data_IF_989040699021
#
_entry.id   IF_989040699021
#
_cell.length_a   1.000
_cell.length_b   1.000
_cell.length_c   1.000
_cell.angle_alpha   90.00
_cell.angle_beta   90.00
_cell.angle_gamma   90.00
#
_symmetry.space_group_name_H-M   'P 1'
#
loop_
_entity.id
_entity.type
_entity.pdbx_description
1 polymer ?
#
# COMPACT_ATOMS: atom_id res chain seq x y z
N UNK A 1 -2.19 8.53 -11.86
CA UNK A 1 -1.69 9.19 -11.86
C UNK A 1 -0.73 9.65 -13.13
N UNK A 2 -0.37 8.31 -13.66
CA UNK A 2 0.06 8.86 -15.34
C UNK A 2 -0.91 9.72 -15.99
N UNK A 3 -1.74 9.08 -16.14
CA UNK A 3 -2.85 10.06 -17.12
C UNK A 3 -3.57 11.14 -16.42
N UNK A 4 -3.54 11.40 -14.94
CA UNK A 4 -3.50 13.18 -14.77
C UNK A 4 -2.73 13.59 -14.88
N UNK A 5 -1.00 13.37 -14.49
CA UNK A 5 -0.24 14.69 -15.26
C UNK A 5 -0.28 14.47 -16.92
N UNK A 6 -0.24 13.78 -17.26
CA UNK A 6 -0.67 13.71 -19.24
C UNK A 6 -1.47 14.68 -19.34
N UNK A 7 -3.16 14.54 -19.03
CA UNK A 7 -3.87 15.51 -19.53
C UNK A 7 -3.67 16.81 -19.10
N UNK A 8 -2.95 16.91 -17.65
CA UNK A 8 -3.18 18.65 -17.03
C UNK A 8 -1.66 18.89 -18.06
N UNK A 9 -0.57 18.18 -18.74
CA UNK A 9 0.27 18.68 -19.58
C UNK A 9 -0.49 18.60 -20.71
N UNK A 10 -1.19 18.70 -21.54
CA UNK A 10 -2.24 19.49 -22.00
C UNK A 10 -2.46 17.94 -23.69
N UNK A 11 -2.01 16.88 -23.12
CA UNK A 11 -1.82 15.19 -23.87
C UNK A 11 -3.12 14.40 -23.85
N UNK A 12 -3.86 14.20 -25.15
CA UNK A 12 -4.38 13.15 -25.54
C UNK A 12 -4.18 11.79 -24.90
N UNK A 13 -5.15 11.55 -23.87
CA UNK A 13 -4.85 9.82 -23.01
C UNK A 13 -6.32 9.13 -23.24
N UNK A 14 -6.05 8.07 -23.29
CA UNK A 14 -7.17 7.13 -22.88
C UNK A 14 -6.41 6.31 -22.45
N UNK A 15 -7.45 6.30 -20.93
CA UNK A 15 -7.23 5.03 -19.90
C UNK A 15 -8.29 4.00 -20.05
N UNK A 16 -7.70 2.50 -20.22
CA UNK A 16 -8.47 1.26 -20.53
C UNK A 16 -8.07 0.50 -19.13
N UNK A 17 -9.51 0.16 -18.54
CA UNK A 17 -9.35 -0.44 -17.61
C UNK A 17 -10.37 -1.77 -17.56
N UNK A 18 -9.66 -2.83 -17.53
CA UNK A 18 -10.62 -4.23 -17.68
C UNK A 18 -11.56 -4.33 -16.56
N UNK A 19 -11.54 -3.90 -15.61
CA UNK A 19 -12.25 -4.11 -14.68
C UNK A 19 -13.80 -2.91 -14.84
N UNK A 20 -15.28 -3.40 -14.35
CA UNK A 20 -15.99 -2.08 -14.15
C UNK A 20 -15.60 -0.99 -13.35
N UNK A 21 -14.82 -1.23 -12.22
CA UNK A 21 -14.25 -0.08 -11.42
C UNK A 21 -12.65 0.20 -11.80
N UNK A 22 -12.36 1.12 -11.19
CA UNK A 22 -11.18 1.70 -11.34
C UNK A 22 -10.53 1.61 -9.81
N UNK A 23 -8.90 1.67 -9.84
CA UNK A 23 -8.18 1.84 -8.56
C UNK A 23 -7.48 0.24 -8.40
N UNK A 24 -7.47 -0.73 -9.43
CA UNK A 24 -7.42 -2.19 -9.44
C UNK A 24 -7.30 -2.67 -8.07
N UNK A 25 -6.14 -3.53 -7.81
CA UNK A 25 -5.80 -4.27 -6.45
C UNK A 25 -6.46 -3.41 -4.97
N UNK A 26 -6.15 -1.80 -5.35
CA UNK A 26 -6.83 -0.74 -4.08
C UNK A 26 -8.49 -0.28 -4.31
N UNK A 27 -9.72 -0.91 -4.57
CA UNK A 27 -10.52 -0.60 -5.13
C UNK A 27 -11.41 -0.87 -3.98
N UNK A 28 -12.89 -0.24 -3.82
CA UNK A 28 -14.18 -0.45 -2.98
C UNK A 28 -14.94 -1.12 -4.09
N UNK A 29 -15.62 -1.60 -3.22
CA UNK A 29 -17.34 -2.38 -3.37
C UNK A 29 -18.35 -1.94 -2.82
N UNK A 30 -19.80 -2.38 -3.30
CA UNK A 30 -21.33 -2.15 -2.10
C UNK A 30 -20.90 -3.97 -1.61
N UNK A 31 -21.25 -3.70 -0.45
CA UNK A 31 -21.84 -5.26 0.31
C UNK A 31 -23.12 -5.15 -0.15
N UNK A 32 -23.62 -6.72 -0.80
CA UNK A 32 -24.50 -6.50 -1.48
C UNK A 32 -25.82 -6.97 -0.40
N UNK A 33 -25.72 -6.75 0.68
CA UNK A 33 -26.88 -7.04 1.88
C UNK A 33 -27.04 -5.01 2.34
N UNK A 34 -25.89 -4.97 2.72
CA UNK A 34 -26.05 -3.84 3.51
C UNK A 34 -25.96 -2.69 2.83
N UNK A 35 -25.44 -2.52 1.61
CA UNK A 35 -25.45 -1.25 0.72
C UNK A 35 -24.36 -0.47 0.99
N UNK A 36 -23.66 -0.91 2.51
CA UNK A 36 -22.86 -0.16 2.29
C UNK A 36 -20.70 -0.16 1.84
N UNK A 37 -20.29 0.87 1.60
CA UNK A 37 -19.29 0.34 1.12
C UNK A 37 -18.22 -0.24 1.95
N UNK A 38 -17.39 -1.01 0.95
CA UNK A 38 -16.40 -1.96 1.19
C UNK A 38 -15.12 -1.73 0.68
N UNK A 39 -13.85 -1.24 1.42
CA UNK A 39 -12.78 -1.47 0.61
C UNK A 39 -12.27 -3.22 0.21
N UNK A 40 -11.70 -3.57 -0.86
CA UNK A 40 -10.90 -4.82 -0.65
C UNK A 40 -9.58 -4.67 0.80
N UNK A 41 -9.32 -4.28 0.97
CA UNK A 41 -8.20 -3.85 2.33
C UNK A 41 -8.31 -2.68 2.88
N UNK A 42 -8.40 -2.31 3.83
CA UNK A 42 -7.75 -1.31 4.52
C UNK A 42 -6.57 -0.41 4.51
N UNK A 43 -7.02 0.53 3.70
CA UNK A 43 -5.34 1.16 3.10
C UNK A 43 -5.24 2.68 4.07
N UNK A 44 -4.08 2.23 4.98
CA UNK A 44 -2.96 3.11 5.41
C UNK A 44 -2.10 4.14 4.70
N UNK A 45 -1.83 4.99 4.88
CA UNK A 45 -0.70 6.02 4.41
C UNK A 45 -0.04 6.60 5.30
N UNK A 46 1.34 6.90 5.07
CA UNK A 46 1.42 7.85 6.05
C UNK A 46 1.83 9.51 5.53
N UNK A 47 2.60 10.07 6.68
CA UNK A 47 2.72 11.66 6.24
C UNK A 47 3.51 11.95 4.83
N UNK A 48 4.97 10.89 5.14
CA UNK A 48 5.72 10.69 4.08
C UNK A 48 5.73 10.18 2.45
N UNK A 49 4.17 10.14 2.45
CA UNK A 49 3.73 9.63 0.88
C UNK A 49 3.31 11.17 -0.17
N UNK A 50 4.64 11.80 -0.41
CA UNK A 50 4.28 13.20 -1.04
C UNK A 50 3.74 13.50 -2.05
N UNK A 51 4.19 12.09 -2.87
CA UNK A 51 3.40 11.84 -4.28
C UNK A 51 1.96 11.57 -4.55
N UNK A 52 1.49 10.80 -3.85
CA UNK A 52 0.58 10.42 -3.24
C UNK A 52 -0.23 11.48 -3.27
N UNK A 53 -0.10 13.05 -2.30
CA UNK A 53 -0.60 13.97 -1.43
C UNK A 53 -0.65 14.80 -2.55
N UNK A 54 0.24 15.20 -3.69
CA UNK A 54 0.12 15.80 -4.49
C UNK A 54 -0.68 15.24 -5.67
N UNK A 55 -0.70 14.30 -6.04
CA UNK A 55 -2.30 13.77 -6.96
C UNK A 55 -3.60 13.41 -6.52
N UNK A 56 -3.11 13.80 -4.89
CA UNK A 56 -4.60 14.14 -4.28
C UNK A 56 -5.19 15.29 -4.68
N UNK A 57 -3.99 16.60 -4.48
CA UNK A 57 -4.19 18.06 -4.77
C UNK A 57 -4.72 17.82 -6.08
N UNK A 58 -4.24 17.56 -7.12
CA UNK A 58 -4.34 17.25 -8.33
C UNK A 58 -5.42 17.10 -8.74
N UNK A 59 -6.08 15.95 -8.61
CA UNK A 59 -7.64 15.46 -8.38
C UNK A 59 -8.40 15.65 -7.86
N UNK A 60 -8.05 17.20 -6.90
CA UNK A 60 -8.79 17.45 -5.83
C UNK A 60 -9.78 17.25 -4.76
N UNK A 61 -9.07 16.10 -4.03
CA UNK A 61 -9.53 14.90 -3.68
C UNK A 61 -8.41 14.65 -1.92
N UNK A 62 -7.73 15.83 -2.11
CA UNK A 62 -6.73 15.73 -1.24
C UNK A 62 -7.80 16.26 0.89
N UNK A 63 -8.88 16.57 0.92
CA UNK A 63 -9.74 16.92 1.65
C UNK A 63 -10.58 15.56 2.56
N UNK A 64 -10.42 14.79 1.78
CA UNK A 64 -10.38 13.40 1.83
C UNK A 64 -9.40 12.04 2.61
N UNK A 65 -8.19 12.61 2.55
CA UNK A 65 -7.70 12.33 3.35
C UNK A 65 -7.33 13.02 4.91
N UNK A 66 -7.38 12.26 6.18
CA UNK A 66 -7.17 12.66 7.16
C UNK A 66 -5.40 12.78 7.65
N UNK A 67 -4.74 13.38 7.81
CA UNK A 67 -3.20 12.91 8.26
C UNK A 67 -2.98 13.26 9.86
N UNK A 68 -2.69 13.07 10.67
CA UNK A 68 -2.36 13.16 11.59
C UNK A 68 -1.31 13.91 11.47
N UNK A 69 -1.18 14.90 12.58
CA UNK A 69 0.20 16.11 12.63
C UNK A 69 1.13 15.33 13.23
N UNK A 70 0.91 14.32 13.81
CA UNK A 70 2.10 13.59 14.63
C UNK A 70 1.90 12.42 14.84
N UNK A 71 3.03 10.86 15.05
CA UNK A 71 2.48 9.91 14.89
C UNK A 71 1.48 9.61 16.13
N UNK A 72 0.51 8.94 16.57
CA UNK A 72 -0.50 8.38 17.64
C UNK A 72 -0.56 7.37 16.90
N UNK A 73 -0.42 6.25 17.77
CA UNK A 73 -1.41 4.91 17.36
C UNK A 73 -1.78 4.48 18.66
N UNK A 74 -2.34 3.61 18.70
CA UNK A 74 -3.04 2.77 19.89
C UNK A 74 -3.08 1.81 19.81
N UNK A 75 -2.78 0.72 20.88
CA UNK A 75 -2.91 -1.41 20.37
C UNK A 75 -2.93 -1.61 22.00
N UNK A 76 -3.43 -2.81 21.33
CA UNK A 76 -3.56 -3.81 22.23
C UNK A 76 -3.06 -4.87 22.23
N UNK A 77 -1.58 -5.34 23.37
CA UNK A 77 -0.70 -6.40 22.65
C UNK A 77 -1.67 -7.69 23.44
N UNK A 78 -1.21 -8.94 23.23
CA UNK A 78 -1.73 -10.13 23.39
C UNK A 78 -2.06 -10.49 24.55
N UNK A 79 -1.47 -9.58 26.05
CA UNK A 79 -1.63 -9.98 27.23
C UNK A 79 -3.68 -9.27 27.41
N UNK A 80 -3.55 -8.25 26.25
CA UNK A 80 -4.98 -7.13 26.32
C UNK A 80 -4.79 -6.24 27.06
N UNK A 81 -3.40 -5.58 27.01
CA UNK A 81 -2.90 -4.25 27.52
C UNK A 81 -3.01 -2.78 26.59
N UNK A 82 -3.63 -2.01 26.85
CA UNK A 82 -3.66 -0.94 26.27
C UNK A 82 -2.19 -0.06 26.44
N UNK A 83 -1.88 0.05 24.72
CA UNK A 83 -1.03 1.10 24.76
C UNK A 83 -0.77 1.85 23.79
N UNK A 84 -0.79 3.47 24.26
CA UNK A 84 -0.33 4.43 23.20
C UNK A 84 0.92 4.97 22.47
N UNK A 85 1.16 5.30 21.59
CA UNK A 85 2.63 5.27 21.38
C UNK A 85 2.53 6.81 20.68
N UNK A 86 2.46 8.24 21.26
CA UNK A 86 2.55 9.43 20.92
C UNK A 86 3.67 10.25 20.57
N UNK A 87 4.06 11.12 19.86
CA UNK A 87 5.78 11.23 19.26
C UNK A 87 5.02 12.95 19.16
N UNK A 88 5.82 14.04 20.08
CA UNK A 88 5.63 14.86 20.61
C UNK A 88 5.68 15.70 19.52
N UNK A 89 5.10 16.97 18.92
CA UNK A 89 5.45 17.82 17.48
C UNK A 89 7.11 18.30 17.59
N UNK A 90 8.02 17.72 17.82
CA UNK A 90 9.41 17.97 18.02
C UNK A 90 9.87 18.12 16.11
N UNK A 91 10.70 18.60 16.37
CA UNK A 91 11.91 18.63 14.80
C UNK A 91 12.15 17.24 14.55
N UNK A 92 11.99 16.20 13.48
CA UNK A 92 12.94 15.17 13.36
C UNK A 92 14.17 15.44 13.23
N UNK A 93 14.62 14.11 14.17
CA UNK A 93 14.13 12.59 14.43
C UNK A 93 13.74 12.86 15.73
N UNK A 94 13.59 14.62 16.72
CA UNK A 94 13.80 14.53 18.24
C UNK A 94 12.01 13.91 18.34
N UNK A 95 11.22 14.32 17.34
CA UNK A 95 9.76 13.33 17.88
C UNK A 95 9.99 11.99 18.19
N UNK A 96 10.19 11.49 17.40
CA UNK A 96 10.12 9.82 17.40
C UNK A 96 11.17 9.44 18.72
N UNK A 97 12.53 9.87 18.97
CA UNK A 97 12.92 9.51 20.08
C UNK A 97 12.11 9.91 21.07
N UNK A 98 11.53 11.44 21.28
CA UNK A 98 11.05 11.60 22.68
C UNK A 98 9.81 10.83 22.82
N UNK A 99 9.34 10.39 21.66
CA UNK A 99 7.95 9.56 21.85
C UNK A 99 8.56 7.94 22.17
N UNK A 100 9.66 7.51 21.69
CA UNK A 100 10.18 6.41 22.27
C UNK A 100 10.11 6.14 24.21
N UNK A 101 10.78 7.53 24.35
CA UNK A 101 11.49 7.84 25.41
C UNK A 101 10.43 7.63 26.86
N UNK A 102 8.98 8.17 26.12
CA UNK A 102 7.76 8.37 26.97
C UNK A 102 6.91 7.11 26.72
N UNK A 103 7.17 6.48 25.67
CA UNK A 103 5.89 5.21 25.74
C UNK A 103 6.10 4.26 26.49
N UNK A 104 5.63 3.88 27.48
CA UNK A 104 5.04 3.29 29.03
C UNK A 104 4.78 1.70 28.85
N UNK A 105 4.58 1.03 27.23
CA UNK A 105 4.70 0.39 27.26
C UNK A 105 6.54 -1.03 27.11
N UNK A 106 7.70 0.41 27.08
CA UNK A 106 8.71 0.13 27.06
C UNK A 106 9.36 0.18 28.35
N UNK A 107 10.30 -0.79 28.69
CA UNK A 107 11.41 -0.92 29.52
C UNK A 107 12.50 0.25 29.53
N UNK A 108 12.79 0.51 30.10
CA UNK A 108 14.55 1.50 30.22
C UNK A 108 15.36 0.49 29.28
N UNK A 109 15.29 -0.62 29.32
CA UNK A 109 16.77 -1.01 28.17
C UNK A 109 16.05 -1.42 27.26
N UNK A 110 14.94 -1.39 26.64
CA UNK A 110 14.12 -1.22 25.31
C UNK A 110 14.29 -0.11 24.80
N UNK A 111 13.84 1.25 24.92
CA UNK A 111 13.86 2.51 24.97
C UNK A 111 15.16 2.70 24.64
N UNK A 112 16.66 2.45 25.59
CA UNK A 112 18.12 2.47 24.77
C UNK A 112 18.21 1.57 23.88
N UNK A 113 17.44 0.52 23.23
CA UNK A 113 17.46 -0.25 22.09
C UNK A 113 17.33 0.33 20.90
N UNK A 114 16.61 1.51 21.20
CA UNK A 114 15.77 2.08 19.80
C UNK A 114 16.91 3.09 19.57
N UNK A 115 17.53 3.67 20.05
CA UNK A 115 18.76 4.61 19.56
C UNK A 115 20.05 3.84 18.95
N UNK A 116 20.26 2.43 18.90
CA UNK A 116 20.64 1.53 18.61
C UNK A 116 20.56 2.32 16.46
N UNK A 117 19.52 2.18 16.47
CA UNK A 117 19.03 2.32 14.98
C UNK A 117 19.51 4.08 14.55
N UNK A 118 20.05 4.53 15.40
CA UNK A 118 19.99 6.29 14.88
C UNK A 118 21.23 6.29 13.49
N UNK A 119 21.77 5.40 13.83
CA UNK A 119 23.38 5.90 12.82
C UNK A 119 22.92 4.81 11.49
N UNK A 120 22.17 3.68 11.10
CA UNK A 120 22.15 3.50 10.00
C UNK A 120 20.92 3.98 9.16
N UNK A 121 20.17 4.33 10.17
CA UNK A 121 19.14 5.17 9.44
C UNK A 121 19.76 7.05 9.04
N UNK A 122 20.66 7.89 9.86
CA UNK A 122 21.19 8.46 9.19
C UNK A 122 21.67 8.58 8.03
N UNK A 123 22.49 7.15 7.58
CA UNK A 123 23.12 6.67 6.52
C UNK A 123 21.90 6.54 5.56
N UNK A 124 20.89 5.59 5.91
CA UNK A 124 19.81 5.58 4.83
C UNK A 124 18.79 6.68 4.10
N UNK A 125 19.15 7.66 5.18
CA UNK A 125 18.17 8.98 4.95
C UNK A 125 19.68 9.63 4.11
N UNK A 126 20.58 9.77 4.26
CA UNK A 126 21.25 10.15 2.83
C UNK A 126 21.70 9.78 1.66
N UNK A 127 21.44 7.93 2.01
CA UNK A 127 21.20 7.28 0.43
C UNK A 127 19.60 6.97 -0.21
N UNK A 128 18.95 8.08 0.28
CA UNK A 128 17.33 7.97 -0.24
C UNK A 128 17.22 8.87 -1.45
N UNK A 129 18.40 9.86 -1.94
CA UNK A 129 18.59 9.94 -3.27
C UNK A 129 19.46 9.63 -3.95
N UNK A 130 20.25 8.47 -3.66
CA UNK A 130 20.97 7.83 -4.76
C UNK A 130 20.34 6.70 -4.85
N UNK A 131 20.92 6.40 -6.25
CA UNK A 131 20.29 4.91 -7.28
C UNK A 131 21.38 3.79 -6.61
N UNK A 132 22.37 4.06 -5.76
CA UNK A 132 22.97 2.46 -5.60
C UNK A 132 21.84 2.02 -3.97
N UNK A 133 20.94 2.24 -3.99
CA UNK A 133 20.10 1.56 -2.74
C UNK A 133 21.03 1.62 -1.19
N UNK A 134 20.25 1.30 -0.37
CA UNK A 134 20.34 1.33 0.91
C UNK A 134 21.69 0.52 1.74
N UNK A 135 22.58 0.90 1.98
CA UNK A 135 23.88 0.23 2.41
C UNK A 135 23.67 -0.34 3.91
N UNK A 136 22.45 0.60 4.48
CA UNK A 136 22.65 0.65 5.77
C UNK A 136 21.45 -0.85 5.87
N UNK A 137 21.31 -1.70 5.19
CA UNK A 137 20.91 -3.24 5.26
C UNK A 137 21.66 -4.06 3.89
N UNK A 138 22.23 -5.05 4.56
CA UNK A 138 22.55 -6.18 3.23
C UNK A 138 21.88 -6.67 2.31
N UNK A 139 21.61 -6.74 0.88
CA UNK A 139 20.74 -7.49 -0.11
C UNK A 139 19.97 -8.53 0.64
N UNK A 140 20.54 -9.91 0.95
CA UNK A 140 20.19 -11.04 1.70
C UNK A 140 19.89 -10.84 2.67
N UNK A 141 19.38 -9.55 3.79
CA UNK A 141 18.82 -9.46 5.13
C UNK A 141 17.98 -9.26 5.15
N UNK A 142 16.97 -10.34 6.07
CA UNK A 142 16.21 -9.99 6.72
C UNK A 142 15.97 -8.96 7.33
N UNK A 143 14.30 -8.28 7.60
CA UNK A 143 14.02 -7.18 8.67
C UNK A 143 14.32 -8.06 10.34
N UNK A 144 13.43 -9.02 10.06
CA UNK A 144 14.64 -9.97 11.30
C UNK A 144 15.63 -9.98 11.92
N UNK A 145 16.55 -9.90 10.91
CA UNK A 145 18.12 -10.77 10.71
C UNK A 145 18.43 -8.89 11.63
N UNK A 146 17.97 -8.19 10.30
CA UNK A 146 18.59 -6.89 10.74
C UNK A 146 18.77 -6.25 12.37
N UNK A 147 17.12 -6.27 12.97
CA UNK A 147 16.72 -5.72 14.03
C UNK A 147 17.62 -6.84 14.65
N UNK A 148 17.42 -7.51 14.97
CA UNK A 148 18.72 -8.03 15.57
C UNK A 148 19.58 -7.89 15.99
N UNK A 149 20.56 -7.87 14.48
CA UNK A 149 21.89 -7.25 15.05
C UNK A 149 22.11 -6.01 14.94
N UNK A 150 21.02 -4.98 15.10
CA UNK A 150 21.33 -3.41 16.11
C UNK A 150 20.36 -4.11 17.40
N UNK A 151 20.33 -5.12 18.12
CA UNK A 151 20.33 -5.35 19.22
C UNK A 151 18.52 -4.53 19.22
N UNK A 152 17.55 -4.85 18.74
CA UNK A 152 16.28 -4.64 19.09
C UNK A 152 15.59 -5.44 19.72
N UNK A 153 15.12 -5.34 20.91
CA UNK A 153 14.98 -6.18 22.26
C UNK A 153 13.46 -6.67 21.25
N UNK A 154 13.26 -8.22 22.07
CA UNK A 154 11.60 -9.11 21.93
C UNK A 154 10.47 -7.93 22.04
N UNK A 155 10.32 -7.35 22.80
CA UNK A 155 9.49 -6.66 23.42
C UNK A 155 9.20 -5.04 21.99
N UNK A 156 10.65 -4.28 21.76
CA UNK A 156 10.25 -3.41 20.49
C UNK A 156 9.69 -4.24 19.31
N UNK A 157 10.65 -5.46 19.28
CA UNK A 157 9.98 -5.84 17.81
C UNK A 157 8.13 -6.25 17.73
N UNK A 158 7.81 -7.02 19.17
CA UNK A 158 6.70 -6.99 19.11
C UNK A 158 5.57 -6.17 18.71
N UNK A 159 6.14 -5.17 19.69
CA UNK A 159 4.87 -3.73 19.68
C UNK A 159 5.25 -3.06 18.70
N UNK A 160 6.13 -2.97 17.88
CA UNK A 160 6.61 -2.21 17.09
C UNK A 160 6.85 -2.39 15.75
N UNK A 161 8.25 -2.91 15.79
CA UNK A 161 8.63 -3.40 14.20
C UNK A 161 8.17 -4.55 13.44
N UNK A 162 7.41 -5.24 13.89
CA UNK A 162 6.40 -6.70 13.50
C UNK A 162 5.36 -5.84 12.72
N UNK A 163 4.68 -4.97 13.76
CA UNK A 163 3.09 -4.51 13.01
C UNK A 163 3.57 -3.80 12.06
N UNK A 164 4.72 -2.93 12.02
CA UNK A 164 5.26 -1.93 10.98
C UNK A 164 5.78 -2.54 9.76
N UNK A 165 6.54 -3.43 10.00
CA UNK A 165 6.84 -4.39 9.02
C UNK A 165 5.33 -4.80 7.69
N UNK A 166 4.69 -5.44 8.77
CA UNK A 166 3.46 -6.23 8.25
C UNK A 166 2.65 -4.94 7.11
N UNK A 167 2.50 -3.71 8.29
CA UNK A 167 2.04 -3.06 7.29
C UNK A 167 2.46 -2.27 5.99
N UNK A 168 4.06 -2.03 6.42
CA UNK A 168 4.54 -1.43 4.87
C UNK A 168 4.86 -2.43 3.97
N UNK A 169 4.92 -3.34 4.94
CA UNK A 169 5.34 -4.75 3.44
C UNK A 169 4.97 -5.54 2.85
N UNK A 170 3.88 -5.90 3.61
CA UNK A 170 2.66 -7.09 3.20
C UNK A 170 3.41 -8.15 3.65
N UNK A 171 4.76 -8.60 4.57
CA UNK A 171 5.30 -9.65 5.10
C UNK A 171 5.79 -9.90 5.89
N UNK A 172 6.23 -11.42 6.50
CA UNK A 172 6.46 -11.42 7.84
C UNK A 172 8.07 -10.70 8.23
N UNK A 173 8.66 -9.86 9.27
CA UNK A 173 9.91 -9.57 9.63
C UNK A 173 11.25 -10.81 8.97
N UNK A 174 10.92 -11.83 9.04
CA UNK A 174 11.79 -13.16 9.03
C UNK A 174 11.75 -13.27 7.24
N UNK A 175 10.53 -13.10 6.32
CA UNK A 175 10.97 -13.11 5.22
C UNK A 175 11.37 -11.93 4.56
N UNK A 176 10.76 -10.74 4.79
CA UNK A 176 11.06 -9.09 4.34
C UNK A 176 12.46 -9.16 3.91
N UNK A 177 13.04 -8.55 3.32
CA UNK A 177 14.01 -8.29 3.02
C UNK A 177 14.45 -6.51 3.66
N UNK A 178 15.33 -6.72 4.45
CA UNK A 178 15.76 -5.50 5.00
C UNK A 178 16.09 -3.97 4.64
N UNK A 179 16.56 -3.82 3.10
CA UNK A 179 17.13 -2.69 2.21
C UNK A 179 15.50 -1.69 2.50
N UNK A 180 14.37 -2.31 1.91
CA UNK A 180 13.26 -1.84 1.65
C UNK A 180 12.71 -1.33 2.88
N UNK A 181 12.99 -2.19 3.99
CA UNK A 181 12.17 -1.85 5.34
C UNK A 181 12.70 -0.54 6.02
N UNK A 182 14.03 -0.24 5.59
CA UNK A 182 14.91 0.47 6.04
C UNK A 182 14.54 1.89 5.40
N UNK A 183 14.44 1.52 4.18
CA UNK A 183 14.32 3.12 3.24
C UNK A 183 12.95 3.49 4.02
N UNK A 184 12.06 2.82 4.13
CA UNK A 184 10.98 3.25 4.94
C UNK A 184 10.87 3.84 5.60
N UNK A 185 11.83 3.12 6.99
CA UNK A 185 11.99 3.93 8.20
C UNK A 185 12.73 5.28 8.18
N UNK A 186 13.67 5.32 6.65
CA UNK A 186 13.98 6.63 6.72
C UNK A 186 13.56 7.86 6.42
N UNK A 187 12.47 7.41 5.31
CA UNK A 187 11.31 8.29 4.47
C UNK A 187 10.71 8.58 5.70
N UNK A 188 10.34 8.01 6.72
CA UNK A 188 9.09 8.40 7.88
C UNK A 188 9.85 8.95 9.25
N UNK A 189 11.24 8.94 9.50
CA UNK A 189 11.76 10.37 9.96
C UNK A 189 11.94 11.45 9.27
N UNK A 190 11.64 11.47 8.14
CA UNK A 190 11.32 12.96 7.04
C UNK A 190 11.79 13.80 7.44
N UNK A 191 11.17 15.26 7.29
CA UNK A 191 11.71 16.29 7.72
C UNK A 191 10.18 17.07 8.77
N UNK A 192 9.49 16.94 8.78
CA UNK A 192 8.33 16.91 9.63
C UNK A 192 7.70 16.25 10.45
N UNK A 193 7.17 16.59 11.37
CA UNK A 193 6.87 15.58 12.31
C UNK A 193 5.36 14.97 11.99
N UNK A 194 4.39 15.26 10.85
CA UNK A 194 3.86 14.84 10.08
C UNK A 194 4.27 13.33 9.21
N UNK A 195 5.60 13.59 8.61
CA UNK A 195 6.07 12.51 7.54
C UNK A 195 5.62 10.72 8.27
N UNK A 196 5.91 10.74 9.69
CA UNK A 196 5.78 9.81 10.51
C UNK A 196 4.68 9.66 11.06
N UNK A 197 3.39 10.75 10.47
CA UNK A 197 1.86 10.37 11.26
C UNK A 197 0.97 9.61 9.95
N UNK A 198 0.39 9.17 10.90
CA UNK A 198 -0.65 7.88 9.96
C UNK A 198 -1.58 8.80 9.15
N UNK A 199 -2.05 8.40 7.90
CA UNK A 199 -3.26 9.19 6.62
C UNK A 199 -3.54 8.23 6.29
N UNK A 200 -5.31 8.63 7.17
CA UNK A 200 -6.31 7.23 6.67
C UNK A 200 -7.45 8.16 5.85
N UNK A 201 -7.59 7.35 4.77
CA UNK A 201 -9.20 7.89 3.78
C UNK A 201 -10.01 7.93 4.72
N UNK A 202 -10.90 8.83 4.62
CA UNK A 202 -12.42 9.22 5.63
C UNK A 202 -13.12 9.11 4.42
N UNK A 203 -13.39 8.15 3.49
CA UNK A 203 -14.10 7.87 1.93
C UNK A 203 -13.57 6.88 1.82
N UNK A 204 -14.69 5.49 1.00
CA UNK A 204 -14.38 4.35 0.32
C UNK A 204 -13.08 4.86 -1.10
N UNK A 205 -12.16 4.16 -0.94
CA UNK A 205 -11.01 4.42 -2.10
C UNK A 205 -11.33 4.97 -3.73
N UNK A 206 -12.88 4.06 -3.89
CA UNK A 206 -14.08 5.11 -5.18
C UNK A 206 -13.86 6.16 -5.16
N UNK A 207 -14.35 6.90 -3.85
CA UNK A 207 -14.66 8.00 -3.66
C UNK A 207 -13.18 9.02 -3.31
N UNK A 208 -12.60 8.49 -2.90
CA UNK A 208 -10.82 8.94 -2.15
C UNK A 208 -9.93 9.28 -3.33
N UNK A 209 -10.10 8.79 -4.40
CA UNK A 209 -9.30 8.81 -5.24
C UNK A 209 -9.60 8.60 -6.99
N UNK A 210 -10.63 7.34 -7.01
CA UNK A 210 -10.97 6.71 -8.60
C UNK A 210 -12.15 7.36 -9.20
N UNK A 211 -12.68 7.82 -8.63
CA UNK A 211 -14.12 8.79 -9.06
C UNK A 211 -13.65 10.19 -9.51
N UNK A 212 -12.47 10.93 -8.25
CA UNK A 212 -11.87 11.97 -8.28
C UNK A 212 -11.11 11.84 -9.65
N UNK A 213 -10.36 11.11 -9.57
CA UNK A 213 -9.22 10.87 -10.88
C UNK A 213 -9.91 10.86 -12.41
N UNK A 214 -11.06 9.68 -12.70
CA UNK A 214 -11.59 9.67 -13.89
C UNK A 214 -11.87 11.76 -14.16
N UNK A 215 -13.04 11.95 -13.19
CA UNK A 215 -13.57 12.90 -13.41
C UNK A 215 -12.44 14.43 -13.69
N UNK A 216 -11.62 14.17 -13.17
CA UNK A 216 -10.09 14.99 -13.57
C UNK A 216 -9.79 14.67 -15.04
N UNK A 217 -9.30 13.54 -15.21
CA UNK A 217 -9.08 13.51 -16.70
C UNK A 217 -10.23 13.54 -17.78
N UNK A 218 -11.21 12.82 -17.44
CA UNK A 218 -12.37 13.36 -18.39
C UNK A 218 -12.59 15.26 -18.60
N UNK A 219 -12.61 15.44 -17.78
CA UNK A 219 -12.74 17.38 -17.52
C UNK A 219 -11.46 17.90 -18.37
N UNK A 220 -10.36 17.06 -18.83
CA UNK A 220 -9.29 17.35 -19.29
C UNK A 220 -9.04 17.29 -20.49
N UNK A 221 -10.20 16.87 -21.17
CA UNK A 221 -10.32 15.77 -22.60
C UNK A 221 -9.29 14.64 -22.60
N UNK A 222 -9.20 14.21 -21.59
CA UNK A 222 -9.08 12.47 -21.43
C UNK A 222 -10.26 11.76 -21.53
N UNK A 223 -9.88 10.40 -21.52
CA UNK A 223 -11.36 9.40 -21.70
C UNK A 223 -10.69 8.40 -21.01
N UNK A 224 -12.06 7.82 -20.23
CA UNK A 224 -11.82 6.69 -19.39
C UNK A 224 -12.81 5.59 -19.91
N UNK A 225 -11.95 4.35 -20.33
CA UNK A 225 -12.69 3.31 -20.65
C UNK A 225 -12.49 2.33 -19.55
N UNK A 226 -13.65 1.44 -19.06
CA UNK A 226 -13.96 0.48 -18.07
C UNK A 226 -14.48 -1.05 -18.73
N UNK A 227 -14.47 -1.67 -18.46
CA UNK A 227 -14.71 -3.26 -18.61
C UNK A 227 -14.57 -4.15 -19.89
N UNK A 228 -13.19 -3.55 -20.11
CA UNK A 228 -13.00 -4.12 -21.64
C UNK A 228 -11.27 -4.19 -20.80
N UNK A 229 -10.46 -5.24 -21.37
CA UNK A 229 -9.51 -5.19 -20.78
C UNK A 229 -8.30 -4.54 -22.62
N UNK A 230 -7.48 -3.78 -22.43
CA UNK A 230 -6.71 -3.49 -23.38
C UNK A 230 -5.69 -4.46 -23.81
N UNK A 231 -5.81 -5.07 -24.84
CA UNK A 231 -4.60 -6.06 -25.88
C UNK A 231 -3.59 -4.75 -26.58
N UNK A 232 -1.97 -5.38 -26.71
CA UNK A 232 -1.37 -4.60 -27.26
C UNK A 232 -0.75 -4.88 -28.74
N UNK A 233 -1.17 -5.10 -29.88
CA UNK A 233 -0.37 -5.34 -30.59
C UNK A 233 0.85 -4.46 -31.09
N UNK A 234 2.34 -4.78 -31.27
CA UNK A 234 3.85 -4.18 -31.66
C UNK A 234 3.63 -4.42 -32.98
N UNK A 235 3.82 -3.71 -33.90
CA UNK A 235 3.53 -3.65 -35.61
C UNK A 235 5.09 -3.25 -35.86
N UNK A 236 5.92 -2.77 -35.05
CA UNK A 236 7.17 -2.49 -35.32
C UNK A 236 7.54 -0.89 -36.41
N UNK A 237 6.16 -0.38 -36.27
CA UNK A 237 6.28 0.80 -36.96
C UNK A 237 6.55 2.01 -35.90
N UNK A 238 6.74 1.86 -35.07
CA UNK A 238 6.92 3.21 -33.77
C UNK A 238 5.45 3.31 -33.34
N UNK A 239 4.42 2.52 -33.56
CA UNK A 239 3.11 3.19 -33.25
C UNK A 239 2.47 1.52 -32.54
N UNK A 240 2.14 2.15 -31.69
CA UNK A 240 1.46 0.62 -30.92
C UNK A 240 -0.43 0.89 -31.42
N UNK A 241 -0.85 -0.96 -31.65
CA UNK A 241 -2.09 -0.68 -31.98
C UNK A 241 -2.77 -1.60 -30.40
N UNK A 242 -4.00 -0.79 -30.12
CA UNK A 242 -4.69 -0.89 -28.79
C UNK A 242 -5.75 -2.12 -28.69
N UNK A 243 -6.50 -2.95 -28.64
CA UNK A 243 -7.41 -3.45 -29.01
C UNK A 243 -8.07 -3.21 -27.61
N UNK A 244 -9.43 -2.87 -27.30
CA UNK A 244 -10.23 -2.94 -26.46
C UNK A 244 -11.98 -3.03 -26.52
N UNK A 245 -12.33 -4.47 -26.59
CA UNK A 245 -13.64 -4.84 -26.62
C UNK A 245 -14.02 -4.75 -28.11
N UNK A 246 -14.18 -3.90 -28.74
CA UNK A 246 -15.29 -3.83 -30.32
C UNK A 246 -13.88 -2.30 -30.91
N UNK A 247 -13.40 -1.53 -29.68
CA UNK A 247 -12.33 -0.42 -30.48
C UNK A 247 -11.25 -0.33 -30.61
N UNK A 248 -10.70 -0.09 -31.40
CA UNK A 248 -9.37 -0.21 -32.07
C UNK A 248 -8.51 1.48 -31.55
N UNK A 249 -7.20 1.82 -30.84
CA UNK A 249 -6.28 2.57 -30.84
C UNK A 249 -5.28 2.83 -31.41
N UNK A 250 -4.77 3.62 -31.94
CA UNK A 250 -3.56 3.73 -32.29
C UNK A 250 -2.90 5.02 -31.40
N UNK A 251 -1.17 4.32 -31.08
CA UNK A 251 -0.65 5.84 -29.60
C UNK A 251 0.88 5.20 -30.51
N UNK A 252 1.66 6.33 -30.27
CA UNK A 252 3.33 6.49 -30.21
C UNK A 252 3.61 5.59 -29.01
N UNK A 253 3.02 6.08 -27.85
CA UNK A 253 3.33 5.86 -26.46
C UNK A 253 1.87 5.11 -26.18
N UNK A 254 2.51 3.63 -24.98
CA UNK A 254 1.89 2.68 -24.30
C UNK A 254 2.13 2.80 -22.87
N UNK A 255 1.38 3.29 -21.45
CA UNK A 255 1.28 3.36 -20.44
C UNK A 255 1.13 1.76 -19.92
N UNK A 256 1.56 0.48 -19.60
CA UNK A 256 1.26 -0.83 -18.67
C UNK A 256 1.11 -0.66 -18.01
N UNK A 257 -0.11 0.06 -16.99
CA UNK A 257 -0.03 0.13 -15.50
C UNK A 257 -0.77 -0.97 -14.99
N UNK A 258 -0.36 -2.37 -15.58
CA UNK A 258 -1.15 -3.55 -15.29
C UNK A 258 0.03 -4.05 -13.96
N UNK A 259 -0.53 -5.35 -13.19
CA UNK A 259 0.17 -5.65 -12.32
C UNK A 259 1.18 -6.87 -13.15
N UNK A 260 2.17 -7.58 -12.38
CA UNK A 260 3.06 -7.85 -13.03
C UNK A 260 2.70 -9.62 -13.44
N UNK A 261 1.65 -9.93 -13.02
CA UNK A 261 0.96 -11.28 -13.21
C UNK A 261 0.13 -11.08 -14.27
N UNK A 262 -0.20 -9.79 -15.05
CA UNK A 262 -1.15 -10.07 -16.36
C UNK A 262 -0.41 -8.99 -17.44
N UNK A 263 1.08 -8.90 -17.03
CA UNK A 263 2.01 -8.09 -18.24
C UNK A 263 1.95 -8.69 -19.25
N UNK A 264 2.41 -9.85 -19.08
CA UNK A 264 2.21 -11.28 -20.28
C UNK A 264 1.05 -11.26 -21.10
N UNK A 265 0.38 -11.27 -20.53
CA UNK A 265 -1.57 -10.95 -21.05
C UNK A 265 -1.41 -9.71 -22.14
N UNK A 266 -0.66 -8.83 -21.89
CA UNK A 266 -1.17 -7.68 -22.43
C UNK A 266 -1.06 -8.01 -23.76
N UNK A 267 -0.13 -8.50 -24.55
CA UNK A 267 0.87 -8.68 -25.89
C UNK A 267 -0.69 -9.90 -26.74
N UNK A 268 -0.96 -9.18 -28.21
CA UNK A 268 -1.74 -10.26 -29.02
C UNK A 268 -1.05 -11.14 -29.70
N UNK A 269 0.03 -10.99 -29.99
CA UNK A 269 1.20 -11.62 -31.05
C UNK A 269 2.14 -12.51 -30.00
N UNK A 270 1.48 -12.49 -29.13
CA UNK A 270 2.77 -13.30 -27.82
C UNK A 270 3.78 -12.23 -27.45
N UNK A 271 4.68 -12.34 -26.40
CA UNK A 271 5.67 -11.60 -25.96
C UNK A 271 6.77 -11.21 -26.81
N UNK A 272 6.56 -9.88 -27.38
CA UNK A 272 7.78 -8.93 -27.72
C UNK A 272 9.11 -9.60 -27.66
N UNK A 273 10.10 -10.08 -28.16
CA UNK A 273 11.32 -10.82 -27.83
C UNK A 273 12.09 -9.39 -27.50
N UNK A 274 12.38 -8.34 -27.49
CA UNK A 274 13.24 -7.46 -26.35
C UNK A 274 12.81 -7.22 -25.06
N UNK A 275 11.44 -7.65 -24.72
CA UNK A 275 10.61 -7.49 -23.61
C UNK A 275 10.94 -9.36 -22.90
N UNK A 276 11.47 -10.19 -24.03
CA UNK A 276 11.35 -11.27 -23.02
C UNK A 276 11.82 -12.14 -21.58
N UNK A 277 13.11 -11.61 -21.70
CA UNK A 277 13.67 -11.43 -20.24
C UNK A 277 12.83 -11.03 -18.83
N UNK A 278 12.39 -9.50 -18.93
CA UNK A 278 11.49 -8.74 -17.83
C UNK A 278 10.64 -9.50 -18.05
N UNK A 279 9.77 -9.95 -18.83
CA UNK A 279 8.39 -11.02 -18.56
C UNK A 279 8.54 -11.90 -17.97
N UNK A 280 9.65 -12.60 -18.14
CA UNK A 280 10.05 -14.09 -17.31
C UNK A 280 10.05 -13.75 -15.90
N UNK A 281 11.05 -12.21 -15.79
CA UNK A 281 11.47 -11.63 -14.65
C UNK A 281 9.49 -11.51 -13.80
N UNK A 282 8.75 -11.13 -14.52
CA UNK A 282 7.64 -10.59 -13.90
C UNK A 282 7.12 -11.78 -13.51
N UNK A 283 6.88 -13.15 -14.06
CA UNK A 283 6.19 -14.13 -14.28
C UNK A 283 6.75 -15.01 -13.05
N UNK A 284 8.14 -14.65 -12.75
CA UNK A 284 9.07 -15.73 -11.84
C UNK A 284 8.36 -14.90 -10.22
N UNK A 285 8.34 -13.89 -10.14
CA UNK A 285 7.48 -12.76 -8.85
C UNK A 285 6.57 -13.46 -8.04
N UNK A 286 7.36 -13.46 -6.90
CA UNK A 286 5.98 -14.40 -5.78
C UNK A 286 5.22 -13.43 -5.35
N UNK A 287 3.91 -14.07 -4.85
CA UNK A 287 3.16 -12.96 -3.97
C UNK A 287 3.02 -12.95 -2.89
N UNK A 288 2.54 -11.90 -2.05
CA UNK A 288 1.90 -11.72 -0.99
C UNK A 288 0.73 -12.03 -0.35
N UNK A 289 -0.50 -12.50 0.04
CA UNK A 289 -1.72 -12.58 0.15
C UNK A 289 -2.05 -11.37 1.42
N UNK A 290 -3.01 -10.85 1.34
CA UNK A 290 -4.22 -9.80 1.80
C UNK A 290 -5.10 -10.84 2.49
N UNK A 291 -6.14 -10.68 3.57
CA UNK A 291 -7.10 -11.18 3.97
C UNK A 291 -7.98 -10.18 4.95
N UNK A 292 -9.18 -9.92 4.63
CA UNK A 292 -9.65 -8.81 5.28
C UNK A 292 -11.28 -9.21 5.57
N UNK A 293 -11.10 -9.22 7.16
CA UNK A 293 -12.85 -9.27 7.61
C UNK A 293 -13.73 -8.36 7.83
N UNK A 294 -14.76 -7.78 7.42
CA UNK A 294 -15.72 -6.46 7.50
C UNK A 294 -17.00 -7.72 8.61
N UNK A 295 -17.20 -6.77 9.86
CA UNK A 295 -18.02 -7.36 10.76
C UNK A 295 -18.93 -6.40 11.11
N UNK A 296 -20.06 -6.43 10.53
CA UNK A 296 -21.24 -5.78 11.04
C UNK A 296 -21.79 -6.04 12.45
N UNK A 297 -21.49 -5.34 13.42
CA UNK A 297 -22.19 -5.30 14.70
C UNK A 297 -23.52 -4.35 15.11
N UNK A 298 -23.89 -5.18 16.33
CA UNK A 298 -24.83 -4.79 17.08
C UNK A 298 -25.01 -3.32 17.36
N UNK A 299 -23.56 -3.25 17.60
CA UNK A 299 -23.52 -2.09 18.50
C UNK A 299 -21.87 -1.72 18.51
N UNK A 300 -21.38 -0.41 18.53
CA UNK A 300 -19.90 0.06 18.60
C UNK A 300 -19.51 -0.53 19.56
N UNK A 301 -17.92 -0.50 19.56
CA UNK A 301 -16.99 -1.25 20.19
C UNK A 301 -15.41 -1.05 20.78
N UNK A 302 -15.51 0.20 19.70
CA UNK A 302 -14.23 0.91 19.31
C UNK A 302 -14.25 2.27 19.31
N UNK A 303 -13.57 3.00 20.31
CA UNK A 303 -13.40 3.95 20.97
C UNK A 303 -12.42 4.99 19.97
N UNK A 304 -11.42 4.59 18.96
CA UNK A 304 -10.60 5.19 18.31
C UNK A 304 -10.76 4.84 17.16
N UNK A 305 -10.64 5.57 15.36
CA UNK A 305 -10.79 5.26 14.48
C UNK A 305 -9.96 4.04 13.83
N UNK A 306 -9.25 3.78 14.69
CA UNK A 306 -8.05 1.86 13.98
C UNK A 306 -7.28 2.06 15.26
N UNK A 307 -7.05 0.73 15.87
CA UNK A 307 -6.06 0.13 17.08
C UNK A 307 -5.12 -1.03 15.87
N UNK A 308 -4.30 -0.82 16.67
CA UNK A 308 -3.01 -2.40 16.25
C UNK A 308 -3.52 -3.43 17.12
N UNK A 309 -2.99 -4.90 16.67
CA UNK A 309 -3.32 -5.60 17.77
C UNK A 309 -2.03 -6.30 17.50
N UNK A 310 -0.66 -6.17 18.11
CA UNK A 310 0.56 -6.90 17.96
C UNK A 310 0.78 -8.14 18.54
N UNK A 311 0.78 -9.38 17.86
CA UNK A 311 1.27 -10.71 18.51
C UNK A 311 0.09 -11.36 17.66
N UNK A 312 -0.74 -10.68 17.06
CA UNK A 312 -2.31 -11.97 16.65
C UNK A 312 -2.45 -11.72 14.77
N UNK A 313 -2.83 -12.95 14.61
CA UNK A 313 -3.20 -12.81 13.32
C UNK A 313 -3.58 -11.87 12.33
N UNK A 314 -4.97 -11.06 12.88
CA UNK A 314 -5.30 -9.70 12.42
C UNK A 314 -4.52 -8.76 12.81
N UNK A 315 -3.65 -7.83 12.48
CA UNK A 315 -2.82 -7.24 12.89
C UNK A 315 -3.35 -5.61 13.39
N UNK A 316 -4.47 -5.55 12.36
CA UNK A 316 -5.12 -4.03 12.59
C UNK A 316 -6.59 -4.15 12.58
N UNK A 317 -7.32 -3.26 13.00
CA UNK A 317 -8.83 -2.89 13.11
C UNK A 317 -9.05 -1.46 12.62
N UNK A 318 -10.21 -1.70 12.34
CA UNK A 318 -10.50 0.04 11.61
C UNK A 318 -11.83 0.12 12.17
N UNK A 319 -12.12 1.04 12.19
CA UNK A 319 -14.07 1.86 12.59
C UNK A 319 -14.51 2.44 11.60
N UNK A 320 -15.20 1.68 10.09
CA UNK A 320 -15.79 2.47 9.46
C UNK A 320 -16.70 3.34 9.90
N UNK A 321 -17.52 3.36 10.71
CA UNK A 321 -18.03 4.00 11.30
C UNK A 321 -17.45 5.76 11.86
N UNK A 322 -16.79 5.35 12.04
CA UNK A 322 -15.39 7.23 12.55
C UNK A 322 -14.92 7.23 11.10
N UNK A 323 -14.34 6.41 10.58
CA UNK A 323 -13.78 6.97 9.29
C UNK A 323 -14.72 7.36 7.94
N UNK A 324 -15.81 6.63 7.79
CA UNK A 324 -16.70 6.78 6.44
C UNK A 324 -17.79 7.49 6.75
N UNK A 325 -18.13 7.61 8.50
CA UNK A 325 -19.28 8.42 8.81
C UNK A 325 -20.38 7.72 8.61
N UNK A 326 -20.48 6.17 8.90
CA UNK A 326 -21.72 5.14 8.42
C UNK A 326 -22.15 5.32 10.03
N UNK A 327 -23.52 4.71 10.27
CA UNK A 327 -24.64 4.51 10.74
C UNK A 327 -24.08 3.56 11.71
N UNK A 328 -24.10 2.31 11.09
CA UNK A 328 -23.83 1.05 11.99
C UNK A 328 -22.08 0.71 11.96
N UNK A 329 -22.20 0.17 13.61
CA UNK A 329 -21.05 -0.38 13.56
C UNK A 329 -20.40 -1.61 12.81
N UNK A 330 -19.89 -0.94 11.88
CA UNK A 330 -18.69 -1.58 10.81
C UNK A 330 -17.55 -1.72 10.98
N UNK A 331 -16.72 -2.63 11.45
CA UNK A 331 -14.84 -2.77 11.69
C UNK A 331 -14.57 -3.22 10.51
N UNK A 332 -13.37 -3.54 10.05
CA UNK A 332 -13.10 -4.29 9.09
C UNK A 332 -11.07 -4.42 10.21
N UNK A 333 -11.16 -5.62 10.06
CA UNK A 333 -9.83 -6.38 10.38
C UNK A 333 -9.01 -6.96 9.19
N UNK A 334 -7.23 -6.82 9.23
CA UNK A 334 -6.93 -6.57 7.91
C UNK A 334 -5.81 -7.41 8.73
N UNK A 335 -5.46 -8.76 8.12
CA UNK A 335 -4.07 -9.77 8.08
C UNK A 335 -3.34 -9.72 6.82
N UNK A 336 -2.30 -9.02 7.23
CA UNK A 336 -1.22 -9.13 6.08
C UNK A 336 -0.06 -10.36 6.31
N UNK A 337 0.25 -10.38 4.94
CA UNK A 337 0.97 -11.75 5.12
C UNK A 337 0.17 -12.92 5.06
N UNK A 338 -1.04 -13.07 5.06
CA UNK A 338 -1.68 -14.49 5.34
C UNK A 338 -2.11 -15.32 4.99
N UNK A 339 -0.86 -16.37 4.50
CA UNK A 339 -0.69 -17.28 3.64
C UNK A 339 -1.59 -18.58 4.51
N UNK A 340 -1.44 -18.81 5.59
CA UNK A 340 -1.85 -19.20 6.57
C UNK A 340 -3.35 -19.63 6.83
N UNK A 341 -4.15 -17.95 6.07
CA UNK A 341 -5.59 -17.68 6.52
C UNK A 341 -6.43 -17.80 4.67
N UNK A 342 -5.51 -17.44 3.78
CA UNK A 342 -6.24 -17.66 2.22
C UNK A 342 -7.17 -19.02 2.03
N UNK A 343 -6.49 -20.03 2.26
CA UNK A 343 -7.36 -21.24 2.14
C UNK A 343 -8.27 -21.78 3.18
N UNK A 344 -8.52 -20.62 4.56
CA UNK A 344 -9.21 -21.02 5.17
C UNK A 344 -11.01 -20.73 4.82
N UNK A 345 -11.92 -21.14 4.95
CA UNK A 345 -13.48 -21.14 4.87
C UNK A 345 -13.66 -20.01 5.38
N UNK A 346 -14.62 -19.34 4.89
CA UNK A 346 -15.12 -18.05 5.42
C UNK A 346 -15.72 -18.07 6.81
N UNK A 347 -16.56 -18.67 6.99
CA UNK A 347 -16.88 -19.33 8.52
C UNK A 347 -15.67 -19.61 9.21
N UNK A 348 -14.48 -20.00 9.10
CA UNK A 348 -13.55 -20.09 10.13
C UNK A 348 -12.97 -18.95 10.62
N UNK A 349 -12.58 -18.14 9.06
CA UNK A 349 -12.29 -16.70 9.25
C UNK A 349 -12.97 -15.98 9.82
N UNK A 350 -14.43 -15.75 9.79
CA UNK A 350 -14.98 -14.61 10.21
C UNK A 350 -15.09 -15.33 12.07
N UNK A 351 -14.93 -16.79 12.68
CA UNK A 351 -15.49 -17.06 13.54
C UNK A 351 -13.90 -16.57 14.40
N UNK A 352 -12.43 -16.49 13.97
CA UNK A 352 -11.57 -16.08 14.44
C UNK A 352 -11.00 -14.59 14.53
N UNK A 353 -12.04 -14.08 13.75
CA UNK A 353 -11.90 -12.32 13.56
C UNK A 353 -13.09 -11.71 15.05
N UNK A 354 -14.32 -12.39 14.92
CA UNK A 354 -15.04 -12.23 15.93
C UNK A 354 -14.60 -13.08 17.63
N UNK A 355 -13.99 -14.14 17.64
CA UNK A 355 -13.06 -14.28 18.64
C UNK A 355 -11.87 -13.48 19.82
N UNK A 356 -11.24 -12.84 18.29
CA UNK A 356 -10.31 -11.55 18.37
C UNK A 356 -10.83 -10.60 19.22
N UNK A 357 -11.63 -9.87 18.47
CA UNK A 357 -12.17 -8.16 18.99
C UNK A 357 -12.76 -8.92 20.67
N UNK A 358 -13.27 -10.24 20.44
CA UNK A 358 -14.21 -10.07 22.18
C UNK A 358 -12.89 -10.53 23.24
N UNK A 359 -11.55 -11.33 22.79
CA UNK A 359 -10.44 -10.65 23.19
C UNK A 359 -9.79 -9.69 23.60
N UNK A 360 -9.72 -8.83 22.26
CA UNK A 360 -8.96 -7.32 22.53
C UNK A 360 -10.02 -6.61 23.37
N UNK A 361 -11.23 -6.46 23.22
CA UNK A 361 -12.38 -5.60 23.33
C UNK A 361 -13.15 -6.12 24.26
N UNK A 362 -13.29 -5.24 25.60
CA UNK A 362 -14.20 -5.68 26.60
C UNK A 362 -15.85 -5.44 26.41
N UNK A 363 -15.70 -4.18 25.21
CA UNK A 363 -17.20 -4.30 24.62
C UNK A 363 -17.71 -4.70 23.74
N UNK A 364 -16.38 -5.76 22.72
CA UNK A 364 -17.26 -6.49 21.84
C UNK A 364 -17.84 -7.80 22.59
N UNK A 365 -17.26 -8.61 23.91
CA UNK A 365 -18.14 -9.17 24.71
C UNK A 365 -19.34 -9.64 24.50
N UNK A 366 -20.53 -8.38 24.30
CA UNK A 366 -21.61 -7.72 24.56
C UNK A 366 -22.18 -7.43 23.36
N UNK A 367 -21.49 -7.74 22.24
CA UNK A 367 -21.83 -7.41 20.91
C UNK A 367 -22.15 -8.67 20.57
N UNK A 368 -23.40 -8.53 18.96
CA UNK A 368 -23.71 -9.65 18.12
C UNK A 368 -23.08 -9.33 16.67
N UNK A 369 -22.58 -10.45 15.74
CA UNK A 369 -22.26 -10.18 14.59
C UNK A 369 -23.41 -10.27 14.08
N UNK A 370 -23.94 -9.18 13.22
CA UNK A 370 -25.05 -9.37 12.66
C UNK A 370 -24.74 -9.64 10.87
N UNK A 371 -23.63 -9.17 10.30
CA UNK A 371 -23.16 -9.58 8.73
C UNK A 371 -21.90 -9.33 9.02
N UNK A 372 -20.95 -10.72 8.30
CA UNK A 372 -19.92 -10.56 7.66
C UNK A 372 -19.69 -10.04 6.18
N UNK A 373 -18.03 -9.95 5.86
CA UNK A 373 -18.02 -10.38 4.61
C UNK A 373 -16.24 -10.20 4.66
N UNK A 374 -16.06 -11.59 3.73
CA UNK A 374 -14.48 -11.81 4.00
C UNK A 374 -14.24 -11.61 2.58
N UNK A 375 -13.05 -10.96 2.21
CA UNK A 375 -12.16 -10.01 1.13
C UNK A 375 -10.92 -11.09 0.99
N UNK A 376 -10.47 -11.45 0.12
CA UNK A 376 -8.82 -11.75 0.07
C UNK A 376 -8.52 -11.88 -1.39
N UNK A 377 -7.38 -11.18 -1.03
CA UNK A 377 -6.77 -10.57 -2.33
C UNK A 377 -5.44 -11.55 -1.94
N UNK A 378 -5.18 -13.06 -2.98
CA UNK A 378 -3.96 -13.78 -2.70
C UNK A 378 -2.64 -12.98 -2.95
N UNK A 379 -2.90 -12.20 -4.04
CA UNK A 379 -1.94 -11.55 -5.29
C UNK A 379 -1.88 -10.43 -4.62
N UNK A 380 -1.72 -9.81 -3.24
CA UNK A 380 -2.23 -8.30 -2.69
C UNK A 380 -0.91 -7.46 -3.39
N UNK A 381 0.56 -8.05 -2.86
CA UNK A 381 1.92 -7.24 -3.48
C UNK A 381 2.52 -8.60 -3.97
N UNK A 382 3.37 -7.54 -4.37
CA UNK A 382 4.37 -8.68 -4.71
C UNK A 382 5.57 -9.25 -3.60
N UNK A 383 6.52 -10.10 -3.73
CA UNK A 383 7.07 -10.39 -2.73
C UNK A 383 8.43 -9.59 -2.35
N UNK A 384 8.98 -8.96 -1.35
CA UNK A 384 9.48 -8.52 -0.64
C UNK A 384 11.33 -9.60 -0.25
N UNK A 385 11.03 -10.78 -0.14
CA UNK A 385 11.67 -11.63 0.29
C UNK A 385 13.15 -11.83 -0.69
N UNK A 386 14.12 -11.85 0.19
CA UNK A 386 15.46 -12.16 -0.79
C UNK A 386 15.68 -12.98 -1.43
N UNK A 387 16.24 -12.92 -3.12
CA UNK A 387 16.17 -13.57 -4.23
C UNK A 387 15.25 -13.60 -4.96
N UNK A 388 14.34 -12.70 -4.74
CA UNK A 388 12.97 -12.17 -5.87
C UNK A 388 13.75 -11.56 -7.34
N UNK A 389 13.44 -11.94 -8.32
CA UNK A 389 13.87 -11.03 -9.32
C UNK A 389 13.57 -9.75 -9.26
N UNK A 390 14.49 -8.96 -9.72
CA UNK A 390 14.57 -7.60 -9.79
C UNK A 390 13.81 -6.83 -10.33
N UNK A 391 12.81 -5.66 -9.89
CA UNK A 391 12.28 -4.92 -10.22
C UNK A 391 12.12 -4.41 -11.85
N UNK A 392 11.52 -3.91 -12.71
CA UNK A 392 11.86 -3.48 -14.15
C UNK A 392 11.57 -2.26 -13.35
N UNK A 393 12.67 -0.72 -14.43
CA UNK A 393 12.30 0.10 -14.61
C UNK A 393 11.03 0.62 -15.48
N UNK A 394 10.85 2.00 -15.37
CA UNK A 394 9.52 2.53 -16.21
C UNK A 394 9.70 2.71 -17.75
N UNK A 395 11.10 2.65 -18.22
CA UNK A 395 11.50 2.56 -19.67
C UNK A 395 11.83 1.22 -20.30
N UNK A 396 11.65 0.80 -21.24
CA UNK A 396 12.11 -0.64 -21.72
C UNK A 396 12.27 -0.89 -22.66
N UNK A 397 13.06 -1.70 -22.87
CA UNK A 397 13.61 -2.08 -24.20
C UNK A 397 12.92 -1.72 -25.53
N UNK A 398 11.15 -1.74 -25.88
CA UNK A 398 10.61 -1.48 -26.94
C UNK A 398 10.17 0.21 -26.34
N UNK A 399 11.25 1.14 -27.72
CA UNK A 399 10.68 2.68 -27.30
C UNK A 399 8.69 2.84 -27.60
N UNK A 400 8.52 3.62 -26.55
CA UNK A 400 7.48 4.35 -26.28
C UNK A 400 6.74 2.80 -25.08
N UNK A 401 7.14 2.12 -25.14
CA UNK A 401 6.58 1.26 -24.00
C UNK A 401 6.78 1.42 -22.73
N UNK A 402 6.02 1.85 -21.73
CA UNK A 402 6.20 2.06 -20.49
C UNK A 402 5.63 1.42 -19.71
N UNK A 403 6.30 1.24 -18.58
CA UNK A 403 5.65 0.47 -17.30
C UNK A 403 5.20 1.37 -15.80
N UNK A 404 3.59 1.05 -15.52
CA UNK A 404 4.25 2.00 -14.04
C UNK A 404 3.22 0.71 -13.16
N UNK A 405 2.74 1.18 -12.15
CA UNK A 405 2.22 0.16 -10.88
C UNK A 405 3.60 0.10 -10.19
N UNK A 406 2.62 -0.28 -8.80
CA UNK A 406 3.52 -0.34 -7.23
C UNK A 406 4.49 -1.29 -7.19
N UNK A 407 4.28 -2.55 -8.15
CA UNK A 407 5.69 -3.46 -8.12
C UNK A 407 7.11 -2.94 -9.22
N UNK A 408 6.48 -1.75 -9.95
CA UNK A 408 8.10 -1.10 -10.52
C UNK A 408 9.13 -0.77 -9.56
N UNK A 409 10.05 -0.76 -10.04
CA UNK A 409 11.44 0.05 -9.23
C UNK A 409 11.27 1.50 -9.09
N UNK A 410 10.49 1.70 -7.86
CA UNK A 410 10.46 2.96 -7.70
C UNK A 410 11.51 2.74 -6.18
N UNK A 411 12.17 1.80 -5.33
CA UNK A 411 12.61 1.32 -4.08
C UNK A 411 11.56 1.53 -2.79
N UNK A 412 10.61 1.13 -3.41
CA UNK A 412 9.40 1.33 -2.74
C UNK A 412 8.72 -0.05 -2.39
N UNK A 413 8.00 -0.58 -1.45
CA UNK A 413 7.09 -1.57 -1.28
C UNK A 413 5.78 -1.41 -2.02
N UNK A 414 5.13 -2.48 -2.26
CA UNK A 414 3.47 -2.34 -3.08
C UNK A 414 2.75 -1.48 -2.15
N UNK A 415 2.89 -0.38 -2.27
CA UNK A 415 2.01 0.22 -1.94
C UNK A 415 1.32 1.92 -3.15
N UNK A 416 0.44 2.62 -2.38
CA UNK A 416 -0.41 3.77 -3.37
C UNK A 416 1.04 4.47 -3.49
N UNK A 417 1.69 4.92 -2.34
CA UNK A 417 2.29 5.95 -2.86
C UNK A 417 3.96 5.58 -4.03
N UNK A 418 4.44 4.14 -4.21
CA UNK A 418 4.81 3.28 -4.97
C UNK A 418 4.18 3.48 -6.29
N UNK A 419 2.40 3.09 -6.46
CA UNK A 419 2.10 3.25 -7.78
C UNK A 419 1.88 4.65 -8.20
N UNK A 420 1.92 5.58 -7.39
CA UNK A 420 1.79 7.30 -8.09
C UNK A 420 3.41 7.67 -7.96
N UNK A 421 4.32 7.33 -7.60
CA UNK A 421 5.59 7.50 -7.91
C UNK A 421 5.71 7.11 -9.66
N UNK A 422 5.83 5.72 -9.81
CA UNK A 422 5.97 5.26 -11.22
C UNK A 422 5.00 5.65 -12.58
N UNK A 423 3.38 6.07 -12.23
CA UNK A 423 2.82 6.97 -12.72
C UNK A 423 3.66 8.35 -13.08
N UNK A 424 4.33 8.93 -12.09
CA UNK A 424 4.26 10.17 -12.55
C UNK A 424 6.02 10.20 -13.70
N UNK A 425 6.80 9.11 -13.07
CA UNK A 425 7.77 8.86 -13.92
C UNK A 425 7.29 8.44 -15.40
N UNK A 426 6.43 7.54 -15.63
CA UNK A 426 6.28 7.21 -16.55
C UNK A 426 5.22 8.54 -17.73
N UNK A 427 4.77 9.00 -16.83
CA UNK A 427 4.26 10.30 -17.47
C UNK A 427 5.49 11.34 -17.89
N UNK A 428 6.50 11.68 -17.00
CA UNK A 428 7.70 12.35 -17.47
C UNK A 428 8.06 11.55 -18.70
N UNK A 429 8.61 10.13 -18.67
CA UNK A 429 9.35 9.82 -19.73
C UNK A 429 8.22 9.81 -21.18
N UNK A 430 7.13 9.84 -20.77
CA UNK A 430 5.99 9.75 -21.87
C UNK A 430 6.42 11.42 -23.17
N UNK A 431 5.87 12.43 -21.90
CA UNK A 431 6.63 13.47 -22.23
C UNK A 431 7.61 14.02 -23.24
N UNK A 432 8.78 13.36 -22.71
CA UNK A 432 9.76 13.37 -23.51
C UNK A 432 10.29 12.78 -24.76
N UNK A 433 9.44 11.36 -24.84
CA UNK A 433 8.83 10.75 -26.07
C UNK A 433 8.21 11.67 -27.03
N UNK A 434 7.65 12.67 -26.45
CA UNK A 434 6.65 12.94 -27.45
C UNK A 434 7.07 14.87 -28.03
N UNK A 435 8.34 15.21 -27.27
CA UNK A 435 9.06 16.19 -27.97
C UNK A 435 9.67 16.21 -28.46
#
# INVERSE_FOLDING_TARGET
SAAASLVDSGRRVVVIEASNRLGGRASSFRDGVTGEWVDNGQHVLFGCYHETRQFLERIGSIRHLRLQPQLDVTSIDAMGQRHRLVCPPLKPPLNLLAGFLEWDALSFRDRCAVFRLASPLALARRELSEASGIRAASPGETVHSWLRRYGQTPRLRELLWEPLALAALNQSPSVAAAPTFVRILAKMVGTTPSDSGVALPIRPLEQFYATPARTFIESHGGEVRTGNAGRVNVNGLGVYEIEAGSDRFLAPVVIAAVPWYALTNLFLSGPPAPLAEMLASAEATESSPIVTVNLWLDRPVLDVPFLGLPGRQMQWLFDKRQLFGHTASHLSLVSSGSAAMIGLSNRTVVQHAAELIREALPAARFATVRRATVVREPRATFSLAPGQPLRPATETALPGFLLAGDWIDTGLPATIESAVVSGHRAAEAALKLAS
#
